data_IF_578761942590
#
_entry.id   IF_578761942590
#
_cell.length_a   1.000
_cell.length_b   1.000
_cell.length_c   1.000
_cell.angle_alpha   90.00
_cell.angle_beta   90.00
_cell.angle_gamma   90.00
#
_symmetry.space_group_name_H-M   'P 1'
#
loop_
_entity.id
_entity.type
_entity.pdbx_description
1 polymer ?
#
# COMPACT_ATOMS: atom_id res chain seq x y z
N UNK A 1 43.11 -21.56 -25.70
CA UNK A 1 41.63 -21.24 -25.12
C UNK A 1 42.14 -21.26 -23.63
N UNK A 2 41.95 -20.23 -22.94
CA UNK A 2 41.58 -19.84 -21.65
C UNK A 2 40.77 -20.25 -20.74
N UNK A 3 40.40 -21.71 -19.81
CA UNK A 3 39.51 -21.84 -19.11
C UNK A 3 38.61 -20.17 -18.40
N UNK A 4 37.60 -19.86 -18.83
CA UNK A 4 37.35 -18.93 -18.18
C UNK A 4 37.02 -19.18 -16.62
N UNK A 5 37.91 -18.78 -15.74
CA UNK A 5 37.70 -18.89 -13.50
C UNK A 5 35.93 -18.51 -13.73
N UNK A 6 35.64 -19.76 -12.71
CA UNK A 6 34.68 -19.50 -12.70
C UNK A 6 34.13 -17.55 -11.68
N UNK A 7 33.43 -17.27 -11.68
CA UNK A 7 33.37 -15.77 -11.24
C UNK A 7 33.03 -16.25 -9.44
N UNK A 8 34.17 -15.70 -8.99
CA UNK A 8 34.38 -15.54 -7.21
C UNK A 8 32.93 -15.16 -6.75
N UNK A 9 32.61 -16.61 -5.43
CA UNK A 9 31.79 -16.46 -5.22
C UNK A 9 30.90 -15.09 -4.74
N UNK A 10 31.81 -14.51 -4.52
CA UNK A 10 31.30 -12.78 -3.76
C UNK A 10 30.36 -12.06 -4.54
N UNK A 11 31.26 -12.12 -5.86
CA UNK A 11 29.93 -11.61 -7.16
C UNK A 11 28.75 -11.62 -7.27
N UNK A 12 28.24 -13.00 -7.03
CA UNK A 12 26.97 -13.43 -7.20
C UNK A 12 25.97 -12.76 -6.18
N UNK A 13 26.71 -12.87 -4.65
CA UNK A 13 25.70 -11.85 -3.62
C UNK A 13 26.03 -10.57 -3.68
N UNK A 14 27.05 -9.71 -4.40
CA UNK A 14 27.28 -8.18 -4.32
C UNK A 14 25.61 -7.67 -4.68
N UNK A 15 24.63 -8.33 -5.56
CA UNK A 15 23.27 -7.55 -5.75
C UNK A 15 22.71 -7.65 -4.49
N UNK A 16 22.34 -8.69 -4.12
CA UNK A 16 21.74 -8.92 -2.83
C UNK A 16 22.18 -8.20 -1.43
N UNK A 17 23.62 -7.91 -1.26
CA UNK A 17 24.12 -7.39 -0.43
C UNK A 17 23.84 -5.72 -0.99
N UNK A 18 23.73 -5.30 -2.16
CA UNK A 18 23.43 -3.76 -2.11
C UNK A 18 21.80 -3.69 -1.58
N UNK A 19 21.04 -4.74 -2.29
CA UNK A 19 19.74 -4.42 -1.82
C UNK A 19 19.19 -4.21 -0.62
N UNK A 20 20.17 -5.45 0.19
CA UNK A 20 19.65 -5.21 1.54
C UNK A 20 20.15 -4.14 2.05
N UNK A 21 21.56 -3.34 1.45
CA UNK A 21 21.99 -1.88 2.27
C UNK A 21 21.12 -0.58 2.04
N UNK A 22 20.29 -1.06 0.66
CA UNK A 22 19.68 -0.01 0.67
C UNK A 22 17.99 0.21 1.63
N UNK A 23 17.89 -1.10 2.11
CA UNK A 23 16.41 -1.20 2.89
C UNK A 23 17.06 -0.88 3.99
N UNK A 24 18.64 -1.49 4.33
CA UNK A 24 18.88 -1.10 5.91
C UNK A 24 18.90 0.53 5.93
N UNK A 25 19.67 1.30 5.00
CA UNK A 25 19.75 2.69 5.19
C UNK A 25 18.33 3.39 5.46
N UNK A 26 16.84 2.76 4.46
CA UNK A 26 16.00 3.15 4.88
C UNK A 26 15.42 3.02 6.04
N UNK A 27 15.38 1.93 6.49
CA UNK A 27 15.19 1.75 7.94
C UNK A 27 15.99 2.25 9.13
N UNK A 28 17.56 2.58 8.91
CA UNK A 28 18.06 3.49 9.57
C UNK A 28 17.59 4.94 9.96
N UNK A 29 17.96 5.35 8.51
CA UNK A 29 16.86 6.68 8.40
C UNK A 29 15.46 6.37 9.21
N UNK A 30 14.48 6.11 8.40
CA UNK A 30 12.60 6.16 9.66
C UNK A 30 12.77 5.87 11.07
N UNK A 31 13.73 5.05 11.52
CA UNK A 31 14.45 5.10 12.88
C UNK A 31 15.16 6.29 13.60
N UNK A 32 15.85 6.66 12.87
CA UNK A 32 17.09 7.54 13.74
C UNK A 32 15.86 9.39 13.92
N UNK A 33 15.14 9.38 12.61
CA UNK A 33 14.72 10.62 13.12
C UNK A 33 13.00 10.89 14.00
N UNK A 34 12.81 11.22 15.09
CA UNK A 34 11.24 11.68 15.51
C UNK A 34 10.29 12.02 14.31
N UNK A 35 9.25 11.57 14.25
CA UNK A 35 7.82 11.79 13.57
C UNK A 35 7.58 13.24 13.60
N UNK A 36 7.60 14.57 13.18
CA UNK A 36 6.71 15.63 13.29
C UNK A 36 5.60 15.77 12.54
N UNK A 37 5.14 15.42 11.88
CA UNK A 37 4.69 15.75 10.40
C UNK A 37 3.11 15.04 10.64
N UNK A 38 2.02 16.36 10.51
CA UNK A 38 1.45 16.23 11.40
C UNK A 38 -0.55 16.18 10.27
N UNK A 39 -0.95 14.93 10.70
CA UNK A 39 -2.20 14.34 9.74
C UNK A 39 -2.96 13.99 10.95
N UNK A 40 -4.66 14.05 10.43
CA UNK A 40 -5.29 13.36 11.26
C UNK A 40 -5.69 12.08 11.11
N UNK A 41 -5.57 11.26 10.13
CA UNK A 41 -5.31 9.64 10.37
C UNK A 41 -4.34 8.93 11.18
N UNK A 42 -2.74 9.30 11.51
CA UNK A 42 -2.27 8.57 12.67
C UNK A 42 -3.18 8.58 14.21
N UNK A 43 -3.79 9.52 14.28
CA UNK A 43 -4.71 9.62 15.34
C UNK A 43 -5.74 8.61 15.79
N UNK A 44 -6.41 8.41 14.19
CA UNK A 44 -7.54 7.77 14.06
C UNK A 44 -7.05 6.40 14.23
N UNK A 45 -6.23 6.11 13.82
CA UNK A 45 -5.60 4.79 13.31
C UNK A 45 -5.27 4.17 15.30
N UNK A 46 -4.55 5.17 15.55
CA UNK A 46 -4.09 5.06 17.08
C UNK A 46 -5.27 4.66 18.14
N UNK A 47 -6.11 5.07 18.43
CA UNK A 47 -7.36 5.02 19.01
C UNK A 47 -7.52 3.81 18.24
N UNK A 48 -8.21 3.03 17.30
CA UNK A 48 -8.51 2.23 16.92
C UNK A 48 -7.55 0.69 17.17
N UNK A 49 -6.38 1.35 17.69
CA UNK A 49 -5.63 0.27 17.66
C UNK A 49 -5.49 0.04 19.24
N UNK A 50 -5.43 1.15 19.76
CA UNK A 50 -5.54 0.85 21.45
C UNK A 50 -7.28 0.58 21.70
N UNK A 51 -7.91 0.42 21.16
CA UNK A 51 -9.35 -0.13 21.38
C UNK A 51 -9.37 -1.54 21.15
N UNK A 52 -8.49 -2.38 19.86
CA UNK A 52 -8.11 -3.55 20.13
C UNK A 52 -7.62 -4.15 21.00
N UNK A 53 -6.39 -3.48 21.41
CA UNK A 53 -5.64 -4.02 22.45
C UNK A 53 -6.65 -4.25 24.42
N UNK A 54 -7.50 -3.37 24.10
CA UNK A 54 -8.89 -3.90 25.13
C UNK A 54 -9.39 -4.67 24.91
N UNK A 55 -9.53 -5.81 23.52
CA UNK A 55 -10.62 -6.67 23.57
C UNK A 55 -12.18 -6.32 22.83
N UNK A 56 -12.31 -4.43 22.58
CA UNK A 56 -13.05 -3.76 21.91
C UNK A 56 -12.75 -3.66 20.34
N UNK A 57 -14.04 -3.37 19.71
CA UNK A 57 -13.79 -3.61 18.25
C UNK A 57 -14.80 -1.95 17.92
N UNK A 58 -15.80 -1.43 18.40
CA UNK A 58 -16.64 -0.88 19.06
C UNK A 58 -16.69 0.02 20.49
N UNK A 59 -16.72 1.66 20.74
CA UNK A 59 -16.83 2.29 21.76
C UNK A 59 -18.12 2.88 22.13
N UNK A 60 -18.60 2.60 23.42
CA UNK A 60 -19.62 3.32 23.49
C UNK A 60 -19.00 5.12 23.72
N UNK A 61 -19.86 5.99 24.37
CA UNK A 61 -19.75 7.12 24.74
C UNK A 61 -18.50 7.11 25.33
N UNK A 62 -18.79 6.95 26.19
CA UNK A 62 -17.47 6.60 27.76
C UNK A 62 -16.33 6.17 27.34
N UNK A 63 -16.15 5.02 26.35
CA UNK A 63 -15.33 4.42 25.85
C UNK A 63 -14.76 5.52 24.81
N UNK A 64 -15.07 6.06 24.18
CA UNK A 64 -14.56 6.80 23.58
C UNK A 64 -13.76 8.14 23.92
N UNK A 65 -14.42 8.95 24.92
CA UNK A 65 -13.94 9.97 25.88
C UNK A 65 -12.71 9.68 26.53
N UNK A 66 -12.53 8.12 27.03
CA UNK A 66 -11.58 7.76 28.06
C UNK A 66 -10.14 7.74 26.77
N UNK A 67 -10.37 6.85 25.77
CA UNK A 67 -9.08 6.68 24.49
C UNK A 67 -8.86 8.14 24.12
N UNK A 68 -9.97 9.14 23.95
CA UNK A 68 -9.43 10.55 23.49
C UNK A 68 -8.90 11.11 24.69
N UNK A 69 -8.81 10.94 26.04
CA UNK A 69 -8.26 11.75 26.69
C UNK A 69 -6.64 10.91 27.27
N UNK A 70 -7.09 9.68 27.16
CA UNK A 70 -5.69 9.02 27.04
C UNK A 70 -4.45 9.52 26.14
N UNK A 71 -5.06 9.18 24.77
CA UNK A 71 -3.84 9.51 23.67
C UNK A 71 -3.44 11.44 24.34
N UNK A 72 -4.39 11.98 24.33
CA UNK A 72 -4.26 13.42 24.42
C UNK A 72 -3.05 13.48 25.96
N UNK A 73 -3.21 12.69 26.97
CA UNK A 73 -2.23 12.63 28.26
C UNK A 73 -1.34 11.94 27.91
N UNK A 74 -1.00 11.21 26.88
CA UNK A 74 0.35 10.17 26.17
C UNK A 74 1.39 11.82 24.92
N UNK A 75 0.68 12.67 25.39
CA UNK A 75 1.64 13.62 24.76
C UNK A 75 2.62 13.83 23.02
N UNK A 76 1.82 13.04 22.28
CA UNK A 76 2.42 12.04 21.02
C UNK A 76 2.39 13.22 20.30
N UNK A 77 2.00 14.26 20.20
CA UNK A 77 2.23 15.54 19.22
C UNK A 77 1.08 15.65 18.33
N UNK A 78 -0.19 15.30 18.39
CA UNK A 78 -1.72 15.89 18.44
C UNK A 78 -1.87 17.03 19.93
N UNK A 79 -1.09 17.49 20.30
CA UNK A 79 -1.09 19.00 21.02
C UNK A 79 -2.18 19.26 19.93
N UNK A 80 -3.33 19.94 20.44
CA UNK A 80 -4.32 20.08 19.80
C UNK A 80 -3.94 21.80 19.40
N UNK A 81 -3.31 22.43 18.42
CA UNK A 81 -2.55 23.42 18.24
C UNK A 81 -4.40 24.11 18.61
N UNK A 82 -4.82 24.18 19.65
CA UNK A 82 -6.27 25.41 20.06
C UNK A 82 -5.41 26.67 19.44
N UNK A 83 -5.64 26.92 18.20
CA UNK A 83 -5.70 28.01 17.54
C UNK A 83 -7.09 28.83 18.28
N UNK A 84 -6.73 29.44 19.52
CA UNK A 84 -7.54 30.02 20.24
C UNK A 84 -8.93 29.23 20.70
N UNK A 85 -8.87 28.80 22.00
CA UNK A 85 -10.48 28.56 22.21
C UNK A 85 -11.46 29.43 22.37
N UNK A 86 -11.92 29.70 21.19
CA UNK A 86 -13.02 30.53 21.05
C UNK A 86 -13.89 29.65 21.78
N UNK A 87 -14.79 29.94 22.45
CA UNK A 87 -15.80 29.21 23.69
C UNK A 87 -17.28 28.90 23.04
N UNK A 88 -17.45 29.69 21.82
CA UNK A 88 -18.42 29.33 20.97
C UNK A 88 -18.68 28.03 20.01
N UNK A 89 -17.26 27.46 20.10
CA UNK A 89 -17.15 26.00 19.19
C UNK A 89 -17.03 24.88 20.60
N UNK A 90 -16.42 25.41 21.45
CA UNK A 90 -16.72 23.93 22.94
C UNK A 90 -18.19 24.00 23.22
N UNK A 91 -18.93 24.76 23.06
CA UNK A 91 -20.59 24.73 23.12
C UNK A 91 -21.07 24.19 22.02
N UNK A 92 -20.86 24.04 20.92
CA UNK A 92 -21.81 23.19 19.83
C UNK A 92 -21.56 22.02 19.37
N UNK A 93 -19.99 21.72 20.42
CA UNK A 93 -19.80 19.72 20.32
C UNK A 93 -20.81 19.99 21.89
N UNK A 94 -21.77 19.25 21.80
CA UNK A 94 -21.88 18.74 23.46
C UNK A 94 -21.01 17.60 23.74
N UNK A 95 -21.23 17.43 25.55
CA UNK A 95 -19.55 16.91 26.02
C UNK A 95 -19.62 16.12 25.06
N UNK A 96 -18.26 16.04 25.12
CA UNK A 96 -17.62 14.25 24.69
C UNK A 96 -18.16 13.19 23.48
N UNK A 97 -18.94 13.43 23.29
CA UNK A 97 -19.34 12.08 22.39
C UNK A 97 -18.62 12.30 21.09
N UNK A 98 -19.05 10.81 20.76
CA UNK A 98 -18.80 10.14 19.18
C UNK A 98 -19.46 11.01 17.71
N UNK A 99 -18.43 11.33 17.22
CA UNK A 99 -19.23 12.67 15.77
C UNK A 99 -20.26 12.30 15.27
N UNK A 100 -22.03 12.67 15.62
CA UNK A 100 -22.60 12.65 15.11
C UNK A 100 -22.85 12.15 13.71
N UNK A 101 -22.06 12.84 12.58
CA UNK A 101 -21.66 13.21 11.12
C UNK A 101 -22.53 11.99 10.38
N UNK A 102 -23.42 12.43 10.27
CA UNK A 102 -24.62 11.67 8.87
C UNK A 102 -24.34 12.71 8.18
N UNK A 103 -22.75 13.76 7.13
CA UNK A 103 -22.88 14.54 6.21
C UNK A 103 -21.30 14.82 6.10
N UNK A 104 -21.42 15.01 4.35
CA UNK A 104 -20.55 14.78 3.33
C UNK A 104 -18.75 15.17 4.23
N UNK A 105 -17.86 14.82 3.74
CA UNK A 105 -16.11 14.98 3.63
C UNK A 105 -16.65 16.61 2.63
N UNK A 106 -17.12 17.66 4.17
CA UNK A 106 -16.23 18.96 3.08
C UNK A 106 -15.22 18.84 4.44
N UNK A 107 -13.55 18.66 3.98
CA UNK A 107 -12.44 18.49 4.86
C UNK A 107 -12.42 20.04 5.51
N UNK A 108 -11.63 20.53 6.21
CA UNK A 108 -11.35 21.66 6.94
C UNK A 108 -11.44 22.50 5.47
N UNK A 109 -12.17 23.59 5.24
CA UNK A 109 -11.60 24.97 4.64
C UNK A 109 -11.03 25.15 5.38
N UNK A 110 -9.50 25.97 5.04
CA UNK A 110 -9.09 26.94 5.69
C UNK A 110 -9.63 27.62 6.20
N UNK A 111 -9.68 27.79 7.72
CA UNK A 111 -10.89 28.60 8.66
C UNK A 111 -12.00 27.88 9.72
N UNK A 112 -11.77 26.91 9.55
CA UNK A 112 -12.69 25.86 10.49
C UNK A 112 -11.89 25.75 11.63
N UNK A 113 -12.37 25.66 12.82
CA UNK A 113 -11.94 25.12 14.11
C UNK A 113 -11.41 23.60 14.00
N UNK A 114 -10.47 23.14 14.85
CA UNK A 114 -10.36 21.54 14.56
C UNK A 114 -11.44 20.63 14.96
N UNK A 115 -11.38 19.77 14.43
CA UNK A 115 -12.42 19.00 15.26
C UNK A 115 -12.42 18.50 16.34
N UNK A 116 -13.61 18.29 17.30
CA UNK A 116 -13.25 17.85 18.70
C UNK A 116 -13.31 16.31 18.12
N UNK A 117 -12.54 15.97 19.17
CA UNK A 117 -12.44 14.58 19.79
C UNK A 117 -11.68 13.32 18.79
N UNK A 118 -12.06 12.31 18.72
CA UNK A 118 -10.72 11.66 17.40
C UNK A 118 -11.54 11.65 16.05
N UNK A 119 -10.67 12.51 15.51
CA UNK A 119 -11.03 12.19 13.88
C UNK A 119 -11.28 10.81 13.19
N UNK A 120 -12.21 10.78 12.09
CA UNK A 120 -12.52 9.66 11.46
C UNK A 120 -13.01 8.38 12.29
N UNK A 121 -13.92 8.81 13.02
CA UNK A 121 -14.50 8.19 13.91
C UNK A 121 -16.13 8.04 13.63
N UNK A 122 -16.69 7.39 13.51
CA UNK A 122 -18.21 7.40 13.43
C UNK A 122 -18.97 6.89 14.18
N UNK A 123 -19.85 7.50 14.33
CA UNK A 123 -21.03 6.84 14.94
C UNK A 123 -21.90 6.04 14.68
N UNK A 124 -22.63 4.31 14.40
CA UNK A 124 -23.12 3.49 14.16
C UNK A 124 -24.83 3.73 15.07
N UNK A 125 -25.49 2.94 14.17
CA UNK A 125 -26.89 2.64 14.67
C UNK A 125 -27.57 2.18 16.22
N UNK A 126 -26.64 1.93 16.43
CA UNK A 126 -26.33 1.16 17.83
C UNK A 126 -26.16 2.18 18.97
N UNK A 127 -25.39 3.19 18.56
CA UNK A 127 -24.99 4.30 19.64
C UNK A 127 -23.82 4.26 19.70
N UNK A 128 -23.07 2.74 19.33
CA UNK A 128 -21.51 3.01 19.58
C UNK A 128 -20.60 3.25 18.64
N UNK A 129 -19.33 3.22 18.95
CA UNK A 129 -18.52 4.63 17.29
C UNK A 129 -17.40 3.65 16.97
N UNK A 130 -16.56 3.29 16.07
CA UNK A 130 -15.98 2.85 15.41
C UNK A 130 -14.99 4.05 14.02
N UNK A 131 -13.75 3.37 14.09
CA UNK A 131 -13.26 4.12 13.28
C UNK A 131 -13.52 3.93 12.09
N UNK A 132 -13.71 4.49 10.95
CA UNK A 132 -14.00 5.07 9.72
C UNK A 132 -13.07 4.27 8.98
N UNK A 133 -11.46 4.41 9.04
CA UNK A 133 -10.51 3.33 8.49
C UNK A 133 -10.54 1.60 8.27
N UNK A 134 -10.16 1.27 7.34
CA UNK A 134 -9.67 0.01 7.38
C UNK A 134 -9.68 -0.68 8.42
N UNK A 135 -9.73 -1.95 9.31
CA UNK A 135 -9.38 -2.43 10.40
C UNK A 135 -8.05 -3.16 10.24
N UNK A 136 -7.38 -3.49 9.17
CA UNK A 136 -6.11 -4.22 9.30
C UNK A 136 -5.13 -4.16 9.58
N UNK A 137 -4.90 -2.59 9.65
CA UNK A 137 -3.73 -1.94 9.84
C UNK A 137 -3.45 -1.83 11.87
N UNK A 138 -4.84 -1.43 12.35
CA UNK A 138 -5.00 -1.46 13.87
C UNK A 138 -4.66 -2.85 14.72
N UNK A 139 -5.16 -4.10 13.61
CA UNK A 139 -4.86 -5.55 14.06
C UNK A 139 -3.41 -5.76 13.51
N UNK A 140 -2.55 -5.02 12.37
CA UNK A 140 -1.28 -5.64 12.65
C UNK A 140 -0.37 -4.95 13.71
N UNK A 141 -0.78 -3.83 13.83
CA UNK A 141 0.09 -3.13 14.82
C UNK A 141 0.12 -3.34 16.63
N UNK A 142 -1.53 -3.59 17.06
CA UNK A 142 -1.89 -4.13 18.48
C UNK A 142 -0.51 -5.00 19.25
N UNK A 143 0.26 -6.09 18.40
CA UNK A 143 1.32 -6.48 19.25
C UNK A 143 2.41 -5.63 19.39
N UNK A 144 2.61 -4.99 18.43
CA UNK A 144 3.92 -4.36 18.16
C UNK A 144 3.57 -2.99 19.11
N UNK A 145 2.95 -2.31 19.23
CA UNK A 145 2.49 -1.43 20.24
C UNK A 145 2.25 -1.53 22.26
N UNK A 146 1.67 -2.58 22.39
CA UNK A 146 1.72 -3.53 23.66
C UNK A 146 3.02 -3.58 23.89
N UNK A 147 4.02 -4.01 23.15
CA UNK A 147 5.65 -4.07 23.87
C UNK A 147 6.41 -2.71 23.47
N UNK A 148 5.53 -2.08 22.84
CA UNK A 148 6.68 -0.63 22.44
C UNK A 148 7.39 -0.35 21.62
N UNK A 149 7.45 -1.48 20.39
CA UNK A 149 7.75 -1.63 19.42
C UNK A 149 6.84 -1.04 18.32
N UNK A 150 5.90 -0.06 17.87
CA UNK A 150 4.97 0.24 16.91
C UNK A 150 5.86 0.83 16.04
N UNK A 151 7.29 1.34 15.87
CA UNK A 151 8.26 1.74 15.17
C UNK A 151 8.61 0.93 14.30
N UNK A 152 8.55 -0.44 14.70
CA UNK A 152 9.73 -1.47 13.88
C UNK A 152 8.35 -2.15 12.99
N UNK A 153 7.09 -2.13 13.22
CA UNK A 153 6.05 -2.68 12.33
C UNK A 153 6.04 -2.08 11.07
N UNK A 154 5.99 -1.25 11.11
CA UNK A 154 5.88 -0.74 9.20
C UNK A 154 6.97 -1.22 8.52
N UNK A 155 8.02 -1.16 9.14
CA UNK A 155 9.67 -2.00 8.67
C UNK A 155 9.43 -3.63 8.12
N UNK A 156 9.16 -4.06 9.39
CA UNK A 156 8.92 -5.79 9.16
C UNK A 156 8.03 -6.07 8.59
N UNK A 157 7.01 -5.03 8.01
CA UNK A 157 6.22 -5.28 7.12
C UNK A 157 6.61 -5.40 5.44
N UNK A 158 7.47 -4.38 5.67
CA UNK A 158 8.12 -3.63 4.47
C UNK A 158 9.12 -4.30 4.12
N UNK A 159 9.68 -4.90 4.63
CA UNK A 159 10.81 -6.27 4.65
C UNK A 159 10.83 -7.14 4.16
N UNK A 160 9.46 -7.82 4.30
CA UNK A 160 8.66 -8.51 3.96
C UNK A 160 8.21 -8.17 2.34
N UNK A 161 7.93 -7.33 1.96
CA UNK A 161 7.24 -6.64 0.69
C UNK A 161 8.85 -6.62 -0.51
N UNK A 162 9.59 -6.09 0.07
CA UNK A 162 11.64 -5.54 -0.60
C UNK A 162 11.79 -7.22 -0.85
N UNK A 163 11.57 -8.48 -0.07
CA UNK A 163 11.90 -9.61 -0.23
C UNK A 163 11.05 -10.13 -1.25
N UNK A 164 10.02 -9.63 -1.56
CA UNK A 164 8.88 -10.21 -2.65
C UNK A 164 9.24 -9.50 -4.23
N UNK A 165 9.63 -8.04 -3.83
CA UNK A 165 9.95 -7.23 -5.00
C UNK A 165 11.02 -7.89 -5.38
N UNK A 166 12.51 -8.45 -4.60
CA UNK A 166 13.75 -9.12 -5.10
C UNK A 166 13.39 -10.25 -5.58
N UNK A 167 12.41 -10.93 -5.34
CA UNK A 167 12.31 -12.17 -5.20
C UNK A 167 11.60 -12.52 -6.71
N UNK A 168 10.39 -12.00 -7.38
CA UNK A 168 10.19 -11.25 -8.54
C UNK A 168 11.02 -10.44 -9.77
N UNK A 169 11.35 -9.69 -8.92
CA UNK A 169 12.07 -8.78 -10.12
C UNK A 169 13.42 -9.85 -10.27
N UNK A 170 14.25 -10.64 -9.23
CA UNK A 170 15.25 -11.24 -9.53
C UNK A 170 15.31 -12.40 -11.07
N UNK A 171 13.89 -13.10 -10.75
CA UNK A 171 13.13 -13.80 -11.66
C UNK A 171 13.26 -13.61 -12.92
N UNK A 172 12.62 -12.26 -13.02
CA UNK A 172 12.24 -11.39 -14.42
C UNK A 172 12.95 -11.18 -15.09
N UNK A 173 14.17 -9.81 -14.01
CA UNK A 173 15.38 -9.16 -14.55
C UNK A 173 17.00 -9.32 -14.13
N UNK A 174 17.25 -10.40 -13.66
CA UNK A 174 17.83 -11.17 -13.12
C UNK A 174 18.29 -10.21 -11.87
N UNK A 175 19.63 -10.64 -11.19
CA UNK A 175 19.88 -10.28 -9.58
C UNK A 175 20.15 -8.58 -9.97
N UNK A 176 20.85 -7.91 -10.67
CA UNK A 176 21.56 -6.42 -10.59
C UNK A 176 20.03 -6.04 -11.35
N UNK A 177 18.98 -5.85 -11.85
CA UNK A 177 17.77 -5.82 -12.17
C UNK A 177 16.29 -5.67 -10.93
N UNK A 178 16.77 -6.74 -10.03
CA UNK A 178 15.89 -6.69 -8.72
C UNK A 178 16.71 -5.73 -7.30
N UNK A 179 18.17 -6.37 -7.63
CA UNK A 179 18.71 -4.65 -7.05
C UNK A 179 18.20 -3.40 -7.55
N UNK A 180 18.19 -2.71 -8.21
CA UNK A 180 18.03 -1.61 -9.06
C UNK A 180 16.11 -1.44 -8.49
N UNK A 181 15.19 -2.89 -8.74
CA UNK A 181 13.79 -2.75 -8.69
C UNK A 181 14.17 -2.09 -6.44
N UNK A 182 14.40 -3.23 -5.80
CA UNK A 182 14.77 -2.94 -4.96
C UNK A 182 15.35 -1.09 -4.23
N UNK A 183 16.12 -1.08 -4.52
CA UNK A 183 16.91 0.23 -4.48
C UNK A 183 16.34 1.07 -4.57
N UNK A 184 15.31 1.71 -5.56
CA UNK A 184 14.51 2.67 -6.69
C UNK A 184 13.06 2.53 -5.52
N UNK A 185 12.84 1.06 -5.34
CA UNK A 185 11.32 1.23 -4.15
C UNK A 185 12.10 2.00 -2.46
N UNK A 186 13.59 1.65 -2.38
CA UNK A 186 13.64 2.24 -0.92
C UNK A 186 14.20 3.46 -1.14
N UNK A 187 14.64 4.07 -2.45
CA UNK A 187 14.94 5.55 -2.29
C UNK A 187 13.88 6.22 -2.53
N UNK A 188 12.62 5.91 -3.17
CA UNK A 188 11.22 6.40 -3.54
C UNK A 188 11.18 8.06 -2.13
N UNK A 189 10.55 9.25 -2.69
CA UNK A 189 10.92 9.95 -1.56
C UNK A 189 9.24 9.54 -0.40
N UNK A 190 8.11 9.03 -1.51
CA UNK A 190 7.28 8.54 -0.68
C UNK A 190 7.51 7.60 0.56
N UNK A 191 8.34 6.50 -0.27
CA UNK A 191 8.53 5.09 0.40
C UNK A 191 9.54 6.05 1.53
N UNK A 192 10.22 6.70 1.89
CA UNK A 192 11.27 7.58 2.87
C UNK A 192 9.69 7.78 4.29
N UNK A 193 9.35 9.16 3.07
CA UNK A 193 8.26 9.34 4.20
C UNK A 193 7.46 8.45 5.23
N UNK A 194 6.74 8.09 4.25
CA UNK A 194 5.44 6.51 4.51
C UNK A 194 6.52 5.85 5.85
N UNK A 195 7.39 5.81 5.45
CA UNK A 195 8.19 4.50 6.22
C UNK A 195 7.77 4.99 7.74
N UNK A 196 8.21 6.62 7.96
CA UNK A 196 8.71 7.21 8.79
C UNK A 196 7.07 7.07 10.19
N UNK A 197 6.03 6.71 9.35
CA UNK A 197 4.65 7.27 9.89
C UNK A 197 3.92 5.79 10.29
N UNK A 198 4.53 5.46 12.02
CA UNK A 198 4.21 4.31 12.53
C UNK A 198 2.94 3.90 12.12
N UNK A 199 1.71 5.00 12.65
CA UNK A 199 0.21 5.04 12.68
C UNK A 199 0.01 5.04 11.14
N UNK A 200 0.37 4.71 10.07
CA UNK A 200 -0.40 5.06 8.89
C UNK A 200 0.16 3.76 7.98
N UNK A 201 -0.81 3.22 7.22
CA UNK A 201 -0.79 2.06 6.63
C UNK A 201 -0.38 2.17 5.21
N UNK A 202 -0.06 3.27 4.95
CA UNK A 202 0.44 3.31 3.00
C UNK A 202 2.11 3.02 2.92
N UNK A 203 2.75 2.54 3.93
CA UNK A 203 3.57 2.24 3.70
C UNK A 203 3.93 0.41 3.57
N UNK A 204 3.29 -0.06 4.75
CA UNK A 204 3.05 -1.41 4.69
C UNK A 204 2.04 -2.02 4.13
N UNK A 205 0.51 -1.55 3.58
CA UNK A 205 0.12 -1.07 2.34
C UNK A 205 0.36 -1.83 1.01
N UNK A 206 1.56 -0.61 0.77
CA UNK A 206 2.05 -0.72 -0.73
C UNK A 206 3.06 -1.88 -0.85
N UNK A 207 4.04 -1.92 0.34
CA UNK A 207 5.12 -2.92 0.36
C UNK A 207 4.56 -4.24 -0.13
N UNK A 208 3.70 -4.52 1.24
CA UNK A 208 2.67 -5.76 1.21
C UNK A 208 2.00 -6.10 -0.20
N UNK A 209 1.61 -5.04 -0.56
CA UNK A 209 0.59 -5.14 -2.41
C UNK A 209 1.79 -5.48 -3.30
N UNK A 210 2.73 -4.56 -3.34
CA UNK A 210 3.96 -4.71 -4.05
C UNK A 210 4.85 -6.61 -4.10
N UNK A 211 5.30 -6.17 -3.27
CA UNK A 211 5.64 -7.60 -2.72
C UNK A 211 5.21 -8.74 -2.92
N UNK A 212 3.71 -8.50 -2.83
CA UNK A 212 2.91 -9.72 -3.45
C UNK A 212 2.70 -10.00 -4.37
N UNK A 213 2.67 -8.78 -5.23
CA UNK A 213 2.79 -9.33 -6.91
C UNK A 213 4.46 -9.70 -7.31
N UNK A 214 5.50 -9.40 -6.79
CA UNK A 214 6.62 -10.34 -6.82
C UNK A 214 6.33 -11.34 -6.43
N UNK A 215 6.31 -12.29 -5.31
CA UNK A 215 6.30 -13.45 -4.87
C UNK A 215 4.93 -14.00 -6.16
N UNK A 216 3.82 -13.48 -6.63
CA UNK A 216 3.12 -14.11 -7.96
C UNK A 216 3.67 -14.19 -9.03
N UNK A 217 4.39 -13.02 -9.77
CA UNK A 217 5.60 -12.95 -10.84
C UNK A 217 6.29 -14.30 -10.89
N UNK A 218 7.32 -14.17 -9.53
CA UNK A 218 7.93 -15.72 -9.40
C UNK A 218 7.26 -17.23 -9.50
N UNK A 219 6.10 -17.05 -9.07
CA UNK A 219 5.61 -18.39 -9.36
C UNK A 219 5.21 -18.53 -10.17
N UNK A 220 4.41 -17.51 -11.15
CA UNK A 220 4.66 -17.80 -12.60
C UNK A 220 5.61 -17.97 -13.30
N UNK A 221 6.74 -17.13 -13.19
CA UNK A 221 7.99 -17.56 -14.04
C UNK A 221 8.43 -18.77 -13.86
N UNK A 222 8.84 -19.33 -12.59
CA UNK A 222 9.07 -20.12 -11.95
C UNK A 222 8.40 -21.53 -12.66
N UNK A 223 8.34 -22.13 -13.86
CA UNK A 223 7.79 -23.31 -14.43
C UNK A 223 8.76 -24.60 -14.02
N UNK A 224 10.08 -24.24 -13.85
CA UNK A 224 11.15 -25.12 -13.85
C UNK A 224 10.89 -25.93 -12.07
N UNK A 225 9.96 -25.11 -11.13
CA UNK A 225 9.77 -25.28 -9.92
C UNK A 225 8.64 -26.40 -9.93
N UNK A 226 9.07 -27.40 -8.60
CA UNK A 226 8.03 -28.08 -7.90
C UNK A 226 6.31 -27.45 -7.51
N UNK A 227 5.44 -28.16 -7.73
CA UNK A 227 4.55 -27.73 -7.97
C UNK A 227 4.07 -27.17 -6.47
N UNK A 228 4.32 -27.82 -5.00
CA UNK A 228 4.74 -27.50 -3.92
C UNK A 228 5.05 -25.71 -3.79
N UNK A 229 6.25 -25.39 -4.13
CA UNK A 229 7.09 -24.43 -4.10
C UNK A 229 5.98 -23.35 -4.58
N UNK A 230 5.89 -23.44 -6.18
CA UNK A 230 4.94 -22.38 -6.82
C UNK A 230 3.53 -22.24 -6.08
N UNK A 231 3.03 -23.26 -5.57
CA UNK A 231 1.58 -23.51 -5.01
C UNK A 231 1.85 -22.31 -3.45
N UNK A 232 2.74 -22.55 -3.08
CA UNK A 232 3.12 -21.41 -1.33
C UNK A 232 3.75 -20.54 -1.75
N UNK A 233 4.63 -20.30 -2.56
CA UNK A 233 5.53 -19.13 -3.12
C UNK A 233 3.89 -17.91 -3.66
N UNK A 234 2.95 -18.26 -4.37
CA UNK A 234 2.01 -17.68 -5.23
C UNK A 234 0.79 -17.79 -3.95
N UNK A 235 0.55 -18.97 -3.61
CA UNK A 235 -0.59 -18.24 -2.35
C UNK A 235 -0.25 -17.79 -1.22
N UNK A 236 0.99 -17.26 -0.65
CA UNK A 236 2.05 -16.34 -0.06
C UNK A 236 1.63 -15.09 -0.65
N UNK A 237 1.99 -14.69 -2.27
CA UNK A 237 1.65 -13.58 -3.33
C UNK A 237 0.16 -12.98 -2.47
N UNK A 238 -0.65 -14.26 -2.95
CA UNK A 238 -2.31 -13.57 -2.95
C UNK A 238 -2.42 -13.43 -1.69
N UNK A 239 -1.81 -13.92 -0.55
CA UNK A 239 -2.25 -13.63 0.55
C UNK A 239 -1.73 -12.08 0.78
N UNK A 240 -1.03 -11.58 0.83
CA UNK A 240 -0.15 -10.51 0.73
C UNK A 240 -0.84 -9.55 0.02
N UNK A 241 -1.42 -9.73 -1.18
CA UNK A 241 -2.16 -8.73 -2.17
C UNK A 241 -3.85 -9.00 -1.08
N UNK A 242 -4.14 -9.65 -0.72
CA UNK A 242 -5.32 -9.38 -0.03
C UNK A 242 -5.17 -8.92 1.38
N UNK A 243 -4.18 -9.11 1.87
CA UNK A 243 -3.47 -8.42 3.51
C UNK A 243 -3.30 -6.76 3.08
N UNK A 244 -3.35 -6.26 2.32
CA UNK A 244 -3.53 -5.29 1.53
C UNK A 244 -4.68 -4.56 1.37
N UNK A 245 -5.65 -5.31 1.37
CA UNK A 245 -6.94 -4.56 0.69
C UNK A 245 -7.48 -4.34 2.19
N UNK A 246 -7.45 -5.19 3.23
CA UNK A 246 -7.97 -5.11 4.51
C UNK A 246 -6.98 -3.72 4.99
N UNK A 247 -5.83 -3.25 5.17
CA UNK A 247 -5.02 -2.07 5.67
C UNK A 247 -5.92 -1.28 4.74
N UNK A 248 -5.93 -1.30 3.54
CA UNK A 248 -6.55 -0.08 2.71
C UNK A 248 -7.56 -0.50 1.46
N UNK A 249 -8.93 -0.22 1.61
CA UNK A 249 -9.93 -1.10 0.52
C UNK A 249 -9.23 -0.38 -0.57
N UNK A 250 -8.68 0.56 -1.09
CA UNK A 250 -8.43 1.04 -2.43
C UNK A 250 -7.73 -0.07 -2.86
N UNK A 251 -6.61 -0.72 -2.33
CA UNK A 251 -5.95 -1.82 -2.82
C UNK A 251 -6.87 -2.69 -3.27
N UNK A 252 -8.06 -3.42 -3.13
CA UNK A 252 -9.08 -4.12 -3.74
C UNK A 252 -8.63 -4.08 -5.38
N UNK A 253 -8.50 -2.88 -6.02
CA UNK A 253 -9.02 -3.14 -7.31
C UNK A 253 -7.27 -3.30 -8.35
N UNK A 254 -6.49 -2.96 -7.62
CA UNK A 254 -4.84 -3.62 -8.13
C UNK A 254 -4.65 -5.07 -7.59
N UNK A 255 -5.68 -5.33 -6.35
CA UNK A 255 -5.71 -7.49 -5.84
C UNK A 255 -6.38 -7.75 -7.00
N UNK A 256 -7.64 -7.15 -7.35
CA UNK A 256 -8.53 -7.76 -8.52
C UNK A 256 -7.59 -8.10 -9.69
N UNK A 257 -6.85 -6.84 -10.30
CA UNK A 257 -5.79 -6.97 -12.02
C UNK A 257 -5.42 -7.92 -11.38
N UNK A 258 -4.08 -7.99 -10.47
CA UNK A 258 -3.33 -9.97 -9.89
C UNK A 258 -4.27 -10.68 -10.44
N UNK A 259 -5.06 -10.75 -9.94
CA UNK A 259 -6.02 -12.05 -9.65
C UNK A 259 -6.80 -12.03 -11.07
N UNK A 260 -7.25 -11.03 -11.77
CA UNK A 260 -7.07 -11.36 -13.32
C UNK A 260 -6.10 -11.76 -14.22
N UNK A 261 -4.95 -11.57 -13.68
CA UNK A 261 -3.39 -11.96 -14.55
C UNK A 261 -3.22 -12.98 -13.80
N UNK A 262 -3.11 -13.06 -13.14
CA UNK A 262 -2.93 -15.12 -12.56
C UNK A 262 -4.17 -16.16 -13.18
N UNK A 263 -5.22 -15.50 -13.86
CA UNK A 263 -6.36 -16.69 -14.45
C UNK A 263 -6.03 -16.45 -15.58
N UNK A 264 -5.80 -15.31 -16.05
CA UNK A 264 -5.49 -15.28 -17.79
C UNK A 264 -4.23 -15.49 -18.25
N UNK A 265 -2.58 -15.44 -17.55
CA UNK A 265 -1.64 -15.97 -17.70
C UNK A 265 -1.19 -17.63 -16.88
N UNK A 266 -2.19 -17.84 -16.23
CA UNK A 266 -1.72 -19.04 -15.42
C UNK A 266 -2.52 -19.71 -16.47
N UNK A 267 -3.46 -19.65 -17.15
CA UNK A 267 -4.21 -20.23 -17.99
C UNK A 267 -3.69 -20.79 -19.56
N UNK A 268 -3.00 -20.05 -19.53
CA UNK A 268 -1.38 -20.27 -21.20
C UNK A 268 -1.10 -21.06 -20.49
N UNK A 269 -0.90 -22.51 -21.45
CA UNK A 269 -0.05 -23.78 -21.59
C UNK A 269 1.43 -23.22 -21.02
N UNK A 270 1.46 -22.38 -21.49
CA UNK A 270 3.48 -21.76 -21.34
C UNK A 270 3.65 -21.67 -19.87
N UNK A 271 2.97 -21.09 -19.25
CA UNK A 271 2.59 -21.03 -17.66
C UNK A 271 2.82 -22.32 -16.65
N UNK A 272 2.63 -23.19 -17.46
CA UNK A 272 2.18 -24.60 -16.78
C UNK A 272 1.45 -24.37 -15.36
N UNK A 273 0.86 -23.79 -15.30
CA UNK A 273 0.08 -23.76 -14.18
C UNK A 273 -1.71 -24.05 -14.47
N UNK A 274 -1.69 -25.11 -14.01
CA UNK A 274 -2.96 -25.88 -14.13
C UNK A 274 -4.12 -25.06 -13.07
N UNK A 275 -5.41 -25.35 -12.67
CA UNK A 275 -6.46 -25.15 -12.34
C UNK A 275 -6.48 -25.40 -10.71
N UNK A 276 -5.41 -26.25 -10.48
CA UNK A 276 -5.30 -26.58 -9.52
C UNK A 276 -4.28 -25.76 -8.77
N UNK A 277 -3.52 -25.01 -9.27
CA UNK A 277 -2.42 -24.52 -8.54
C UNK A 277 -2.46 -23.15 -8.68
N UNK A 278 -3.61 -22.54 -9.85
CA UNK A 278 -4.37 -21.37 -9.87
C UNK A 278 -5.14 -21.23 -8.46
N UNK A 279 -5.91 -22.19 -8.19
CA UNK A 279 -6.79 -22.12 -7.17
C UNK A 279 -5.79 -22.45 -5.62
N UNK A 280 -5.22 -22.35 -5.44
CA UNK A 280 -4.18 -22.60 -4.16
C UNK A 280 -3.73 -21.42 -4.76
N UNK A 281 -3.59 -20.76 -5.35
CA UNK A 281 -2.50 -19.44 -5.22
C UNK A 281 -4.01 -18.19 -4.80
N UNK A 282 -4.83 -18.60 -5.27
CA UNK A 282 -6.15 -17.31 -4.98
C UNK A 282 -6.88 -17.91 -3.78
N UNK A 283 -6.52 -18.51 -3.36
CA UNK A 283 -6.93 -19.27 -1.71
C UNK A 283 -6.78 -18.57 -1.10
N UNK A 284 -4.94 -18.45 -1.07
CA UNK A 284 -4.25 -17.57 0.05
C UNK A 284 -4.77 -16.13 0.26
N UNK A 285 -5.59 -15.33 -0.72
CA UNK A 285 -6.51 -13.83 -0.65
C UNK A 285 -7.55 -14.30 0.30
N UNK A 286 -8.20 -15.50 0.06
CA UNK A 286 -9.30 -15.76 0.96
C UNK A 286 -9.14 -15.46 2.53
N UNK A 287 -7.83 -15.98 3.23
CA UNK A 287 -7.62 -15.78 4.62
C UNK A 287 -8.00 -13.97 4.68
N UNK A 288 -6.89 -13.31 4.24
CA UNK A 288 -7.48 -11.55 4.57
C UNK A 288 -8.84 -11.18 4.68
N UNK A 289 -9.07 -11.98 3.00
CA UNK A 289 -10.83 -11.48 2.75
C UNK A 289 -11.99 -11.95 3.63
N UNK A 290 -11.85 -12.85 4.17
CA UNK A 290 -12.75 -13.63 5.30
C UNK A 290 -12.60 -12.86 6.36
N UNK A 291 -11.57 -12.74 7.00
CA UNK A 291 -11.30 -12.11 8.07
C UNK A 291 -11.33 -10.78 8.40
N UNK A 292 -11.78 -10.00 7.14
CA UNK A 292 -12.32 -8.48 7.26
C UNK A 292 -13.86 -8.42 6.34
N UNK A 293 -14.35 -9.61 6.11
CA UNK A 293 -15.73 -9.55 5.89
C UNK A 293 -16.64 -10.34 7.06
N UNK A 294 -15.81 -11.03 8.09
CA UNK A 294 -16.24 -11.12 9.09
C UNK A 294 -16.15 -9.81 10.15
N UNK A 295 -15.13 -9.24 10.38
CA UNK A 295 -15.11 -7.56 11.03
C UNK A 295 -16.45 -7.13 10.53
N UNK A 296 -16.80 -6.68 9.21
CA UNK A 296 -17.52 -5.79 8.80
C UNK A 296 -19.18 -6.33 9.21
N UNK A 297 -18.94 -7.94 8.99
CA UNK A 297 -20.66 -8.30 9.32
C UNK A 297 -20.40 -8.32 10.87
N UNK A 298 -19.67 -7.98 12.04
CA UNK A 298 -19.77 -7.95 13.73
C UNK A 298 -19.58 -6.47 13.98
N UNK A 299 -19.06 -5.92 13.13
CA UNK A 299 -18.84 -4.13 13.32
C UNK A 299 -20.21 -3.16 12.69
N UNK A 300 -20.65 -3.51 11.18
CA UNK A 300 -21.56 -3.03 10.56
C UNK A 300 -22.89 -3.75 10.09
N UNK A 301 -23.05 -4.91 10.83
CA UNK A 301 -24.56 -5.96 10.01
C UNK A 301 -24.00 -6.42 8.96
N UNK A 302 -23.38 -6.10 7.90
CA UNK A 302 -22.91 -6.36 6.52
C UNK A 302 -21.71 -6.59 6.02
N UNK A 303 -21.38 -7.50 5.13
CA UNK A 303 -20.13 -7.99 4.55
C UNK A 303 -19.46 -7.10 3.52
N UNK A 304 -19.87 -6.19 3.26
CA UNK A 304 -19.58 -5.02 2.32
C UNK A 304 -19.94 -3.74 3.15
N UNK A 305 -20.16 -3.49 4.36
CA UNK A 305 -19.97 -2.34 4.90
C UNK A 305 -18.92 -1.53 5.45
N UNK A 306 -18.55 -0.93 5.34
CA UNK A 306 -17.03 0.08 6.23
C UNK A 306 -17.73 1.04 6.80
N UNK A 307 -16.33 1.44 7.58
CA UNK A 307 -16.50 2.97 8.14
C UNK A 307 -16.80 4.28 7.58
N UNK A 308 -16.39 3.93 6.07
CA UNK A 308 -16.64 4.78 5.21
C UNK A 308 -18.17 5.28 4.67
N UNK A 309 -18.86 4.06 4.91
CA UNK A 309 -20.25 4.23 4.17
C UNK A 309 -21.18 4.57 5.56
N UNK A 310 -20.76 4.21 6.96
CA UNK A 310 -21.32 4.83 8.07
C UNK A 310 -20.69 6.08 8.21
N UNK A 311 -20.27 6.55 8.11
CA UNK A 311 -19.69 8.03 8.03
C UNK A 311 -20.25 9.33 7.00
N UNK A 312 -21.53 8.63 6.12
CA UNK A 312 -22.36 9.52 5.20
C UNK A 312 -21.57 9.58 3.79
N UNK A 313 -21.00 8.55 3.64
CA UNK A 313 -20.26 8.29 1.94
C UNK A 313 -18.88 7.94 1.85
N UNK A 314 -18.57 7.01 1.07
CA UNK A 314 -17.20 6.50 0.72
C UNK A 314 -16.53 7.28 -0.36
N UNK A 315 -15.51 7.54 -0.56
CA UNK A 315 -14.54 7.74 -1.79
C UNK A 315 -15.45 8.06 -3.22
N UNK A 316 -16.02 9.36 -3.38
CA UNK A 316 -16.42 9.11 -4.95
C UNK A 316 -15.81 9.08 -6.26
N UNK A 317 -16.35 8.61 -7.15
CA UNK A 317 -14.92 8.04 -7.60
C UNK A 317 -16.34 7.92 -9.16
N UNK A 318 -15.60 9.08 -10.10
CA UNK A 318 -16.98 9.61 -11.30
C UNK A 318 -15.53 10.13 -12.51
N UNK A 319 -15.85 9.25 -13.25
CA UNK A 319 -15.17 9.01 -14.50
C UNK A 319 -14.85 10.65 -15.38
N UNK A 320 -16.25 11.65 -15.02
CA UNK A 320 -15.95 12.84 -15.18
C UNK A 320 -14.86 13.68 -14.84
N UNK A 321 -14.06 12.80 -13.60
CA UNK A 321 -13.15 13.73 -12.45
C UNK A 321 -11.65 13.43 -13.37
N UNK A 322 -11.94 12.66 -14.09
CA UNK A 322 -10.35 12.44 -14.89
C UNK A 322 -9.80 13.81 -15.55
N UNK A 323 -10.46 14.26 -16.65
CA UNK A 323 -9.82 15.21 -17.50
C UNK A 323 -9.18 16.47 -16.62
N UNK A 324 -10.17 17.02 -15.10
CA UNK A 324 -9.91 17.98 -14.17
C UNK A 324 -8.84 17.39 -13.48
N UNK A 325 -8.92 16.23 -12.83
CA UNK A 325 -7.36 15.44 -12.03
C UNK A 325 -6.49 15.41 -12.85
N UNK A 326 -6.15 14.89 -14.03
CA UNK A 326 -5.25 15.08 -15.00
C UNK A 326 -4.29 16.50 -14.87
N UNK A 327 -5.44 17.66 -15.43
CA UNK A 327 -5.13 18.67 -16.08
C UNK A 327 -4.59 19.27 -14.22
N UNK A 328 -5.37 19.25 -13.21
CA UNK A 328 -4.53 19.84 -11.88
C UNK A 328 -3.21 19.07 -11.48
N UNK A 329 -3.57 18.16 -11.18
CA UNK A 329 -2.38 17.46 -10.97
C UNK A 329 -0.91 16.93 -11.35
N UNK A 330 -0.87 17.32 -12.69
CA UNK A 330 0.05 17.34 -13.35
C UNK A 330 1.06 18.30 -13.06
N UNK A 331 0.18 19.76 -12.89
CA UNK A 331 0.68 20.83 -12.80
C UNK A 331 1.21 20.81 -11.14
N UNK A 332 0.53 20.33 -9.94
CA UNK A 332 0.72 20.25 -9.08
C UNK A 332 1.66 19.51 -8.51
N UNK A 333 2.49 18.02 -9.11
CA UNK A 333 3.28 17.13 -9.02
C UNK A 333 4.17 18.25 -9.89
N UNK A 334 4.24 18.73 -10.75
CA UNK A 334 5.33 19.71 -11.54
C UNK A 334 6.00 20.01 -10.10
N UNK A 335 5.48 20.98 -9.29
CA UNK A 335 5.57 22.21 -8.67
C UNK A 335 5.89 21.61 -7.40
N UNK A 336 4.95 20.00 -6.59
CA UNK A 336 5.85 19.64 -5.69
C UNK A 336 6.83 18.69 -5.69
N UNK A 337 7.14 18.14 -6.25
CA UNK A 337 8.27 16.96 -6.50
C UNK A 337 8.81 17.12 -8.09
N UNK A 338 9.42 18.55 -8.37
CA UNK A 338 9.81 18.68 -9.64
C UNK A 338 11.24 17.36 -10.30
N UNK A 339 11.82 16.93 -9.07
CA UNK A 339 12.74 15.79 -9.41
C UNK A 339 12.01 14.40 -10.39
N UNK A 340 10.64 14.44 -10.84
CA UNK A 340 9.97 13.65 -11.62
C UNK A 340 10.78 13.63 -12.77
N UNK A 341 10.46 14.94 -13.85
CA UNK A 341 11.21 15.35 -14.93
C UNK A 341 12.52 14.57 -15.02
N UNK A 342 13.12 14.35 -13.72
CA UNK A 342 14.50 14.19 -14.25
C UNK A 342 14.63 12.47 -14.35
N UNK A 343 13.31 11.86 -13.42
CA UNK A 343 13.06 10.20 -13.29
C UNK A 343 12.26 10.22 -14.66
N UNK A 344 11.73 10.97 -15.16
CA UNK A 344 10.96 10.54 -16.58
C UNK A 344 11.85 10.57 -17.74
N UNK A 345 12.95 11.55 -17.80
CA UNK A 345 14.14 12.15 -18.62
C UNK A 345 14.76 10.50 -18.29
N UNK A 346 15.32 10.34 -17.99
CA UNK A 346 16.18 9.10 -16.96
C UNK A 346 15.71 7.72 -18.10
N UNK A 347 14.16 7.38 -17.63
CA UNK A 347 13.41 6.26 -18.13
C UNK A 347 13.38 6.87 -19.66
N UNK A 348 13.51 7.65 -20.28
CA UNK A 348 13.26 7.91 -21.88
C UNK A 348 14.52 7.74 -22.46
N UNK A 349 15.90 7.72 -21.92
CA UNK A 349 17.22 7.73 -22.10
C UNK A 349 17.20 6.36 -21.95
N UNK A 350 16.99 6.13 -21.01
CA UNK A 350 16.87 4.17 -20.68
C UNK A 350 16.41 3.43 -21.72
N UNK A 351 15.15 4.00 -22.22
CA UNK A 351 14.47 3.26 -23.04
C UNK A 351 14.47 3.40 -24.64
N UNK A 352 15.40 4.40 -24.83
CA UNK A 352 16.24 4.92 -26.45
C UNK A 352 17.54 4.05 -25.84
N UNK A 353 18.45 4.00 -24.95
CA UNK A 353 19.13 3.10 -25.32
C UNK A 353 19.09 2.03 -25.32
N UNK A 354 18.03 1.39 -24.73
CA UNK A 354 17.62 -0.19 -24.61
C UNK A 354 17.09 -0.79 -26.46
N UNK A 355 16.07 0.30 -26.80
CA UNK A 355 16.24 0.29 -28.63
C UNK A 355 17.15 0.49 -29.37
N UNK A 356 18.14 1.58 -29.14
CA UNK A 356 19.04 1.09 -30.17
C UNK A 356 20.32 0.28 -29.80
N UNK A 357 20.15 -0.46 -28.59
CA UNK A 357 21.33 -1.30 -28.58
C UNK A 357 20.73 -2.70 -28.99
N UNK A 358 19.84 -2.85 -29.25
CA UNK A 358 18.39 -3.71 -29.72
C UNK A 358 19.07 -3.61 -31.33
N UNK A 359 18.28 -2.63 -31.66
CA UNK A 359 19.00 -1.92 -33.64
C UNK A 359 20.60 -2.11 -33.50
N UNK A 360 21.66 -2.51 -32.78
CA UNK A 360 23.19 -2.43 -32.90
C UNK A 360 23.74 -4.18 -32.53
N UNK A 361 22.82 -4.60 -32.53
CA UNK A 361 22.69 -6.18 -32.39
C UNK A 361 22.65 -7.08 -33.33
N UNK A 362 23.72 -7.50 -33.92
CA UNK A 362 23.80 -8.60 -34.86
C UNK A 362 22.92 -9.05 -35.02
N UNK A 363 22.36 -9.73 -36.18
CA UNK A 363 21.11 -10.55 -36.22
C UNK A 363 20.89 -11.87 -35.30
N UNK A 364 20.54 -12.53 -34.50
CA UNK A 364 21.16 -13.38 -33.27
C UNK A 364 20.97 -14.43 -34.10
N UNK A 365 22.32 -15.30 -34.48
CA UNK A 365 22.50 -16.62 -34.90
C UNK A 365 21.35 -17.89 -34.35
N UNK A 366 20.85 -17.84 -34.99
CA UNK A 366 19.62 -18.66 -34.98
C UNK A 366 19.94 -20.21 -34.39
N UNK A 367 19.36 -20.14 -32.99
CA UNK A 367 19.33 -21.19 -32.21
C UNK A 367 19.05 -21.23 -30.67
N UNK A 368 19.31 -19.50 -30.30
CA UNK A 368 18.05 -19.61 -28.53
C UNK A 368 16.91 -19.33 -29.34
N UNK A 369 16.05 -20.21 -28.51
CA UNK A 369 14.50 -19.86 -28.29
C UNK A 369 14.29 -18.98 -27.87
N UNK A 370 13.01 -18.24 -28.95
CA UNK A 370 12.28 -16.87 -28.56
C UNK A 370 11.27 -17.03 -27.54
N UNK A 371 11.49 -18.07 -26.32
CA UNK A 371 10.89 -18.62 -25.26
C UNK A 371 10.66 -17.47 -24.24
N UNK A 372 11.45 -15.95 -24.50
CA UNK A 372 11.65 -14.85 -23.18
C UNK A 372 10.35 -13.80 -23.93
N UNK A 373 10.01 -13.51 -25.14
CA UNK A 373 9.27 -12.62 -25.57
C UNK A 373 7.68 -12.18 -24.87
N UNK A 374 7.20 -13.83 -24.77
CA UNK A 374 6.14 -13.97 -24.28
C UNK A 374 5.86 -13.48 -22.85
N UNK A 375 6.33 -13.80 -21.78
CA UNK A 375 7.25 -13.43 -20.66
C UNK A 375 6.77 -11.94 -20.23
N UNK A 376 7.93 -11.47 -20.87
CA UNK A 376 7.97 -10.05 -20.77
C UNK A 376 7.02 -9.38 -21.47
N UNK A 377 5.99 -10.12 -22.24
CA UNK A 377 4.83 -8.89 -22.67
C UNK A 377 3.80 -9.04 -21.79
N UNK A 378 3.97 -10.02 -21.44
CA UNK A 378 2.51 -10.48 -20.03
C UNK A 378 3.25 -10.07 -18.75
N UNK A 379 4.05 -9.73 -18.62
CA UNK A 379 4.45 -8.93 -17.09
C UNK A 379 4.44 -7.63 -17.42
N UNK A 380 4.86 -6.91 -18.39
CA UNK A 380 4.52 -5.49 -19.23
C UNK A 380 3.01 -5.34 -18.89
N UNK A 381 2.09 -6.31 -19.35
CA UNK A 381 0.90 -6.42 -19.53
C UNK A 381 0.16 -5.90 -17.65
N UNK A 382 0.89 -6.54 -16.70
CA UNK A 382 0.39 -6.57 -15.56
C UNK A 382 0.78 -5.55 -14.58
N UNK A 383 2.31 -4.87 -15.07
CA UNK A 383 2.34 -4.05 -14.36
C UNK A 383 1.67 -2.41 -14.88
N UNK A 384 1.82 -2.38 -16.46
CA UNK A 384 0.74 -1.28 -17.09
C UNK A 384 -0.70 -1.56 -16.41
N UNK A 385 -1.53 -3.03 -16.36
CA UNK A 385 -2.78 -2.75 -16.08
C UNK A 385 -3.15 -2.10 -14.22
N UNK A 386 -1.55 -2.36 -13.65
CA UNK A 386 -1.87 -2.46 -12.04
C UNK A 386 -1.43 -0.48 -11.78
N UNK A 387 -0.52 -0.19 -12.65
CA UNK A 387 0.10 1.49 -12.95
C UNK A 387 -1.23 1.87 -13.03
N UNK A 388 -2.60 2.03 -14.30
CA UNK A 388 -3.25 2.21 -14.57
C UNK A 388 -4.78 2.20 -13.39
N UNK A 389 -4.74 0.92 -12.75
CA UNK A 389 -5.43 0.73 -11.99
C UNK A 389 -5.18 1.75 -10.84
N UNK A 390 -4.06 2.09 -10.39
CA UNK A 390 -3.61 2.68 -9.47
C UNK A 390 -4.06 4.39 -9.63
N UNK A 391 -3.74 4.64 -10.45
CA UNK A 391 -3.25 5.76 -10.97
C UNK A 391 -4.65 6.46 -11.84
N UNK A 392 -5.31 5.41 -12.68
CA UNK A 392 -6.90 5.64 -13.25
C UNK A 392 -7.99 5.99 -11.80
N UNK A 393 -7.73 5.28 -10.66
CA UNK A 393 -8.10 5.32 -9.61
C UNK A 393 -8.02 6.54 -9.04
N UNK A 394 -7.28 7.04 -8.80
CA UNK A 394 -7.02 8.55 -8.24
C UNK A 394 -7.08 9.21 -9.47
N UNK A 395 -7.64 9.77 -10.38
CA UNK A 395 -7.66 10.13 -11.82
C UNK A 395 -9.33 10.15 -11.42
N UNK A 396 -10.03 9.00 -10.69
CA UNK A 396 -11.53 9.68 -10.68
C UNK A 396 -11.99 9.99 -9.58
N UNK A 397 -11.33 10.30 -8.60
CA UNK A 397 -11.58 10.37 -7.25
C UNK A 397 -12.18 12.10 -7.16
N UNK A 398 -13.11 12.11 -7.30
CA UNK A 398 -13.91 13.60 -6.99
C UNK A 398 -13.76 14.73 -6.26
N UNK A 399 -12.73 14.44 -5.46
CA UNK A 399 -12.73 15.80 -4.37
C UNK A 399 -11.58 15.96 -4.75
N UNK A 400 -10.85 15.91 -5.49
CA UNK A 400 -9.54 16.67 -5.91
C UNK A 400 -9.39 18.09 -6.79
N UNK A 401 -10.97 18.23 -7.13
CA UNK A 401 -10.61 19.50 -8.51
C UNK A 401 -12.54 20.08 -8.15
N UNK A 402 -12.91 19.64 -7.14
CA UNK A 402 -14.47 20.22 -7.06
C UNK A 402 -14.74 21.01 -6.08
N UNK A 403 -13.33 21.41 -5.59
CA UNK A 403 -12.78 22.72 -4.77
C UNK A 403 -11.96 23.67 -4.95
N UNK A 404 -11.66 23.38 -6.61
CA UNK A 404 -10.68 24.14 -7.03
C UNK A 404 -11.73 25.76 -7.69
N UNK A 405 -11.85 26.69 -6.94
CA UNK A 405 -12.46 27.79 -7.51
C UNK A 405 -11.63 27.96 -8.99
N UNK A 406 -12.89 28.65 -10.08
CA UNK A 406 -13.12 28.52 -11.20
C UNK A 406 -12.01 30.08 -11.63
#
# INVERSE_FOLDING_TARGET
MAEGAAPAPWRRALPALVAAAAVAVLAVAALSWPYRLREPDPYAYRAATWTIEQGELTLDDAGYIAVDSALIASGDGWTRQLVDPNPQYVAAAGPGGCPQRRGSFTGPIFGEPPPIGITQWVRLDDGTCVSEKSPGYPFLLAPFDSVGLVRLAPLLFGLVGFVGIWTGARRWLGPWGACTAVGLTAAGPGVIVMAHRAWMPTFTDALLLAGGVGFVLWAVLAVERRFAHRAWVGALGCALAGLSTTLRLTNAVPAVVLAVWVVVVGSRRRARAGPRLIACWLAGALVPASALVAYNLWVFGAPWASGYEAGGGGPQWDVGSIGPNVSAMTGRLTWSLPVWWLALLAALVAGALALGRRSLAPPADCGRPEASGAGDGAVLALLGAWWLSVWGLYAMFGWTVTNVPA
#
